data_IF_514133658719
#
_entry.id   IF_514133658719
#
_cell.length_a   1.000
_cell.length_b   1.000
_cell.length_c   1.000
_cell.angle_alpha   90.00
_cell.angle_beta   90.00
_cell.angle_gamma   90.00
#
_symmetry.space_group_name_H-M   'P 1'
#
loop_
_entity.id
_entity.type
_entity.pdbx_description
1 polymer ?
#
# COMPACT_ATOMS: atom_id res chain seq x y z
N UNK A 1 4.75 16.57 6.51
CA UNK A 1 3.64 15.57 6.35
C UNK A 1 4.53 14.39 5.79
N UNK A 2 4.17 13.16 6.34
CA UNK A 2 5.21 12.30 5.63
C UNK A 2 4.24 11.30 5.24
N UNK A 3 4.79 10.55 4.34
CA UNK A 3 3.66 9.84 3.14
C UNK A 3 3.11 7.96 3.61
N UNK A 4 4.44 8.17 4.56
CA UNK A 4 4.55 6.29 5.07
C UNK A 4 3.54 6.21 6.21
N UNK A 5 3.91 7.61 7.19
CA UNK A 5 2.81 7.57 8.33
C UNK A 5 1.51 7.90 8.06
N UNK A 6 1.34 8.71 6.76
CA UNK A 6 -0.32 9.14 6.80
C UNK A 6 -0.86 7.95 6.15
N UNK A 7 -0.44 6.90 4.94
CA UNK A 7 -0.59 5.91 4.38
C UNK A 7 -0.96 4.23 5.40
N UNK A 8 -0.04 4.48 6.66
CA UNK A 8 -0.58 3.58 7.90
C UNK A 8 -1.34 4.22 8.76
N UNK A 9 -1.57 5.58 8.90
CA UNK A 9 -2.76 6.05 9.85
C UNK A 9 -4.11 5.73 8.93
N UNK A 10 -3.74 6.08 7.84
CA UNK A 10 -4.89 5.85 6.49
C UNK A 10 -5.77 4.58 7.03
N UNK A 11 -5.12 3.71 6.47
CA UNK A 11 -5.44 2.18 7.21
C UNK A 11 -5.77 1.64 8.21
N UNK A 12 -5.50 1.85 9.42
CA UNK A 12 -6.03 1.84 10.71
C UNK A 12 -7.05 2.54 10.71
N UNK A 13 -7.17 3.66 10.11
CA UNK A 13 -8.49 4.41 10.68
C UNK A 13 -9.47 3.87 9.99
N UNK A 14 -9.59 3.23 9.37
CA UNK A 14 -10.59 2.03 8.61
C UNK A 14 -11.10 0.97 9.54
N UNK A 15 -10.61 0.48 10.37
CA UNK A 15 -11.23 -0.09 11.47
C UNK A 15 -12.04 0.60 12.65
N UNK A 16 -11.69 2.32 12.86
CA UNK A 16 -12.06 2.94 13.90
C UNK A 16 -13.24 4.07 13.53
N UNK A 17 -13.04 4.35 12.11
CA UNK A 17 -14.19 5.56 11.65
C UNK A 17 -14.04 5.28 10.32
N UNK A 18 -14.89 4.76 9.94
CA UNK A 18 -14.48 4.85 8.04
C UNK A 18 -15.03 5.91 7.25
N UNK A 19 -15.86 6.81 8.11
CA UNK A 19 -15.67 8.49 7.25
C UNK A 19 -14.98 8.74 7.29
N UNK A 20 -14.22 8.75 8.52
CA UNK A 20 -13.30 9.86 8.79
C UNK A 20 -11.83 9.52 7.40
N UNK A 21 -11.80 8.03 7.92
CA UNK A 21 -11.26 6.89 7.04
C UNK A 21 -11.14 7.43 5.76
N UNK A 22 -12.38 7.59 5.10
CA UNK A 22 -12.64 7.93 4.01
C UNK A 22 -12.28 9.50 2.96
N UNK A 23 -12.41 10.21 4.35
CA UNK A 23 -11.55 11.38 3.66
C UNK A 23 -10.58 11.63 3.78
N UNK A 24 -9.80 10.88 4.67
CA UNK A 24 -7.98 10.66 4.80
C UNK A 24 -7.48 10.32 3.69
N UNK A 25 -8.40 8.91 3.14
CA UNK A 25 -7.92 8.30 1.68
C UNK A 25 -7.94 9.07 0.59
N UNK A 26 -8.89 10.15 0.47
CA UNK A 26 -9.11 10.97 -0.64
C UNK A 26 -7.85 11.68 -0.39
N UNK A 27 -7.30 12.56 0.78
CA UNK A 27 -6.63 13.36 0.82
C UNK A 27 -5.38 12.97 0.37
N UNK A 28 -5.10 11.38 0.91
CA UNK A 28 -3.77 10.71 0.56
C UNK A 28 -3.51 10.54 -0.83
N UNK A 29 -4.63 9.78 -1.68
CA UNK A 29 -4.41 10.07 -2.73
C UNK A 29 -4.16 11.70 -3.87
N UNK A 30 -4.87 12.71 -3.25
CA UNK A 30 -4.46 14.04 -3.47
C UNK A 30 -3.35 14.21 -3.78
N UNK A 31 -2.71 14.09 -2.59
CA UNK A 31 -0.96 14.85 -2.43
C UNK A 31 -0.17 13.76 -2.66
N UNK A 32 -0.18 12.65 -1.97
CA UNK A 32 1.07 11.84 -2.07
C UNK A 32 0.94 10.41 -3.48
N UNK A 33 -0.59 10.27 -3.63
CA UNK A 33 -0.53 9.56 -5.34
C UNK A 33 0.55 9.91 -6.36
N UNK A 34 1.62 9.21 -6.69
CA UNK A 34 2.13 9.32 -8.01
C UNK A 34 2.09 8.36 -9.50
N UNK A 35 1.05 8.79 -9.96
CA UNK A 35 1.05 7.45 -11.06
C UNK A 35 2.47 7.41 -12.21
N UNK A 36 2.08 6.54 -12.70
CA UNK A 36 3.38 6.34 -13.77
C UNK A 36 3.95 5.35 -14.22
N UNK A 37 4.92 4.63 -14.73
CA UNK A 37 5.31 3.47 -15.19
C UNK A 37 5.65 2.33 -14.01
N UNK A 38 6.41 3.51 -13.30
CA UNK A 38 5.72 2.46 -11.85
C UNK A 38 5.10 3.71 -10.86
N UNK A 39 4.36 3.31 -10.09
CA UNK A 39 3.07 3.83 -9.44
C UNK A 39 3.07 3.47 -7.74
N UNK A 40 2.80 4.77 -6.95
CA UNK A 40 2.72 3.89 -5.72
C UNK A 40 2.87 5.53 -4.81
N UNK A 41 2.65 5.66 -3.35
CA UNK A 41 2.58 7.17 -2.69
C UNK A 41 4.05 7.44 -2.65
N UNK A 42 4.13 8.79 -2.99
CA UNK A 42 5.32 9.21 -2.26
C UNK A 42 5.80 9.36 -1.30
N UNK A 43 6.80 9.74 -0.66
CA UNK A 43 7.50 10.01 0.93
C UNK A 43 7.11 11.57 1.76
N UNK A 44 7.22 12.56 0.22
CA UNK A 44 7.07 13.74 0.69
C UNK A 44 6.04 14.56 -0.51
N UNK A 45 5.07 15.22 0.08
CA UNK A 45 4.20 16.01 -0.77
C UNK A 45 5.09 17.48 -1.56
N UNK A 46 5.55 17.89 -0.57
CA UNK A 46 6.01 19.48 -0.61
C UNK A 46 7.31 19.67 -1.59
N UNK A 47 8.17 18.77 -1.38
CA UNK A 47 9.38 18.56 -2.04
C UNK A 47 9.68 17.37 -2.87
N UNK A 48 10.36 17.50 -3.59
CA UNK A 48 11.01 16.35 -4.73
C UNK A 48 12.20 15.71 -4.09
N UNK A 49 11.99 14.53 -3.92
CA UNK A 49 12.96 13.64 -3.57
C UNK A 49 13.18 12.33 -4.20
N UNK A 50 13.94 12.21 -5.52
CA UNK A 50 13.68 11.06 -6.30
C UNK A 50 14.67 10.25 -6.15
N UNK A 51 15.58 9.47 -5.13
CA UNK A 51 16.43 8.78 -4.37
C UNK A 51 17.01 9.33 -3.21
N UNK A 52 16.59 8.60 -2.14
CA UNK A 52 17.04 8.62 -0.91
C UNK A 52 17.21 7.87 0.38
N UNK A 53 17.37 8.45 1.35
CA UNK A 53 17.13 7.30 2.77
C UNK A 53 16.09 8.22 4.21
N UNK A 54 14.92 7.82 4.16
CA UNK A 54 14.57 8.51 5.42
C UNK A 54 14.95 7.40 6.37
N UNK A 55 14.73 7.78 7.43
CA UNK A 55 15.53 7.12 8.73
C UNK A 55 14.27 6.13 9.04
N UNK A 56 13.02 6.46 9.09
CA UNK A 56 11.87 6.37 9.54
C UNK A 56 10.99 5.14 8.40
N UNK A 57 10.47 5.64 7.02
CA UNK A 57 10.71 5.60 6.30
C UNK A 57 11.31 4.38 5.14
N UNK A 58 12.55 3.93 5.39
CA UNK A 58 13.49 3.51 4.55
C UNK A 58 13.88 4.05 3.15
N UNK A 59 14.44 3.86 2.09
CA UNK A 59 14.35 4.05 1.36
C UNK A 59 13.45 4.68 0.38
N UNK A 60 13.83 6.18 -0.34
CA UNK A 60 13.25 6.31 -1.87
C UNK A 60 13.59 6.28 -2.58
N UNK A 61 12.40 5.53 -3.61
CA UNK A 61 12.75 5.24 -5.14
C UNK A 61 12.24 5.59 -6.05
N UNK A 62 12.60 6.99 -7.10
CA UNK A 62 11.75 7.49 -7.93
C UNK A 62 10.71 8.29 -7.39
N UNK A 63 11.01 8.88 -6.28
CA UNK A 63 10.33 9.70 -5.28
C UNK A 63 9.16 9.25 -4.60
N UNK A 64 9.19 7.66 -4.78
CA UNK A 64 7.82 6.58 -4.18
C UNK A 64 8.90 6.29 -2.57
N UNK A 65 7.74 6.18 -1.91
CA UNK A 65 8.18 5.61 -0.19
C UNK A 65 7.61 3.82 -0.73
N UNK A 66 8.12 2.69 -0.49
CA UNK A 66 7.72 1.59 -0.88
C UNK A 66 6.62 1.19 0.46
N UNK A 67 7.75 1.75 1.73
CA UNK A 67 6.93 1.70 2.99
C UNK A 67 5.45 1.94 3.03
N UNK A 68 5.33 3.39 2.61
CA UNK A 68 4.19 4.59 2.12
C UNK A 68 3.04 3.63 1.11
N UNK A 69 3.81 2.97 -0.03
CA UNK A 69 2.95 2.12 -0.86
C UNK A 69 2.42 0.99 -0.27
N UNK A 70 3.48 -0.23 0.57
CA UNK A 70 2.47 -0.97 0.66
C UNK A 70 1.77 -0.66 2.24
N UNK A 71 1.75 0.01 2.95
CA UNK A 71 0.78 0.48 4.22
C UNK A 71 -0.36 0.98 3.56
N UNK A 72 -0.14 2.35 2.27
CA UNK A 72 -1.12 2.35 1.72
C UNK A 72 -2.21 1.69 1.06
N UNK A 73 -1.88 0.12 0.72
CA UNK A 73 -2.74 -0.58 -0.28
C UNK A 73 -3.50 -1.00 0.62
N UNK A 74 -3.41 -0.48 2.34
CA UNK A 74 -4.43 -1.59 3.41
C UNK A 74 -5.59 -0.44 3.38
N UNK A 75 -5.93 0.43 3.04
CA UNK A 75 -7.24 1.52 2.36
C UNK A 75 -7.11 1.33 1.17
N UNK A 76 -6.60 1.57 -0.20
CA UNK A 76 -6.80 1.26 -1.27
C UNK A 76 -7.62 0.09 -1.01
N UNK A 77 -7.29 -1.43 -0.75
CA UNK A 77 -8.16 -2.69 -0.66
C UNK A 77 -9.26 -2.49 -0.17
N UNK A 78 -9.37 -1.41 1.50
CA UNK A 78 -10.92 -1.31 1.98
C UNK A 78 -11.82 -0.56 1.47
N UNK A 79 -11.67 0.41 0.60
CA UNK A 79 -11.90 1.31 -0.07
C UNK A 79 -12.27 0.87 -1.78
N UNK A 80 -11.85 -0.65 -2.12
CA UNK A 80 -12.24 -1.46 -3.52
C UNK A 80 -11.59 0.05 -4.59
N UNK A 81 -10.91 0.58 -4.56
CA UNK A 81 -10.12 1.36 -5.29
C UNK A 81 -9.14 0.54 -6.14
N UNK A 82 -9.44 -0.85 -7.33
CA UNK A 82 -9.24 -1.25 -8.25
C UNK A 82 -8.25 -1.06 -9.33
N UNK A 83 -8.69 0.47 -9.82
CA UNK A 83 -7.43 1.05 -10.27
C UNK A 83 -6.03 1.24 -9.45
N UNK A 84 -6.37 2.26 -8.50
CA UNK A 84 -4.90 2.43 -7.76
C UNK A 84 -4.63 1.33 -7.30
N UNK A 85 -5.43 0.03 -6.87
CA UNK A 85 -4.61 -0.96 -6.15
C UNK A 85 -3.84 -1.83 -7.54
N UNK A 86 -4.35 -2.26 -8.73
CA UNK A 86 -3.71 -3.00 -9.74
C UNK A 86 -2.30 -2.43 -10.17
N UNK A 87 -2.31 -1.10 -10.17
CA UNK A 87 -1.10 0.00 -10.04
C UNK A 87 -0.16 -0.34 -9.18
N UNK A 88 -0.28 -0.43 -8.00
CA UNK A 88 0.30 -0.68 -6.94
C UNK A 88 0.98 -1.68 -7.34
N UNK A 89 0.10 -3.23 -7.24
CA UNK A 89 0.45 -4.97 -6.90
C UNK A 89 1.44 -4.80 -8.88
N UNK A 90 1.13 -3.85 -9.62
CA UNK A 90 2.07 -4.25 -10.47
C UNK A 90 3.24 -3.88 -10.41
N UNK A 91 3.59 -2.42 -9.68
CA UNK A 91 4.60 -1.62 -9.04
C UNK A 91 5.97 -2.75 -8.53
N UNK A 92 4.79 -3.70 -7.45
CA UNK A 92 5.46 -4.67 -6.45
C UNK A 92 6.17 -5.75 -7.42
N UNK A 93 5.09 -6.45 -8.44
CA UNK A 93 5.62 -7.50 -8.94
C UNK A 93 7.33 -6.73 -9.74
N UNK A 94 7.29 -5.88 -10.21
CA UNK A 94 7.96 -5.28 -11.41
C UNK A 94 9.82 -4.56 -9.92
N UNK A 95 9.34 -4.43 -9.10
CA UNK A 95 10.22 -4.10 -8.06
C UNK A 95 10.73 -5.26 -7.37
N UNK A 96 9.79 -6.00 -6.70
CA UNK A 96 9.90 -7.48 -6.24
C UNK A 96 11.31 -8.18 -6.96
N UNK A 97 11.25 -8.34 -8.04
CA UNK A 97 11.80 -9.21 -9.62
C UNK A 97 10.78 -10.33 -9.14
N UNK A 98 9.95 -10.35 -9.62
CA UNK A 98 8.86 -11.88 -9.16
C UNK A 98 9.73 -13.00 -9.81
N UNK A 99 9.93 -14.08 -9.52
CA UNK A 99 10.44 -15.47 -10.29
C UNK A 99 9.10 -16.38 -10.03
N UNK A 100 8.90 -17.45 -10.98
CA UNK A 100 8.15 -18.61 -10.85
C UNK A 100 9.25 -19.74 -10.67
N UNK A 101 8.94 -20.54 -9.36
CA UNK A 101 10.13 -21.62 -8.58
C UNK A 101 8.94 -22.48 -8.60
N UNK A 102 8.83 -23.88 -9.02
CA UNK A 102 8.00 -24.86 -8.78
C UNK A 102 6.31 -24.52 -8.89
N UNK A 103 6.20 -23.91 -9.78
CA UNK A 103 4.39 -23.05 -9.56
C UNK A 103 3.97 -22.09 -8.93
N UNK A 104 5.22 -21.63 -7.92
CA UNK A 104 4.62 -20.64 -7.18
C UNK A 104 5.32 -19.47 -7.54
N UNK A 105 4.62 -18.61 -7.39
CA UNK A 105 5.47 -16.98 -7.17
C UNK A 105 5.99 -16.63 -6.01
N UNK A 106 7.61 -16.06 -6.45
CA UNK A 106 8.63 -15.87 -5.09
C UNK A 106 9.12 -14.81 -6.00
N UNK A 107 8.96 -13.52 -4.66
CA UNK A 107 10.13 -12.13 -4.74
C UNK A 107 10.97 -12.54 -4.52
N UNK A 108 12.23 -12.36 -5.44
CA UNK A 108 13.60 -12.73 -5.25
C UNK A 108 13.80 -11.93 -4.44
N UNK A 109 13.83 -10.90 -3.87
CA UNK A 109 13.76 -10.13 -2.83
C UNK A 109 13.36 -10.17 -1.50
N UNK A 110 12.69 -11.23 -1.50
CA UNK A 110 11.45 -11.20 -0.29
C UNK A 110 12.31 -11.78 1.22
N UNK A 111 13.81 -12.39 0.90
CA UNK A 111 14.54 -12.57 2.20
C UNK A 111 15.34 -11.43 2.33
N UNK A 112 15.38 -10.55 1.75
CA UNK A 112 15.85 -9.34 2.02
C UNK A 112 15.16 -8.17 2.75
N UNK A 113 13.55 -8.83 2.49
CA UNK A 113 12.46 -7.54 2.78
C UNK A 113 11.48 -8.68 3.51
N UNK A 114 11.79 -9.68 4.24
CA UNK A 114 10.53 -10.45 4.83
C UNK A 114 9.47 -9.45 5.41
N UNK A 115 9.50 -8.39 6.20
CA UNK A 115 8.65 -7.66 6.67
C UNK A 115 8.13 -6.50 6.15
N UNK A 116 8.46 -6.42 4.84
CA UNK A 116 7.69 -5.80 3.61
C UNK A 116 6.58 -6.38 3.29
N UNK A 117 7.59 -7.85 2.71
CA UNK A 117 5.96 -8.93 2.31
C UNK A 117 5.12 -9.34 3.11
N UNK A 118 5.53 -9.12 4.53
CA UNK A 118 3.88 -9.64 5.54
C UNK A 118 3.54 -8.33 5.76
N UNK A 119 3.48 -7.24 5.73
CA UNK A 119 3.03 -5.77 5.30
C UNK A 119 2.01 -6.08 4.47
N UNK A 120 2.68 -6.03 3.25
CA UNK A 120 2.15 -6.16 1.98
C UNK A 120 1.04 -7.54 1.32
N UNK A 121 0.84 -7.99 2.21
CA UNK A 121 0.11 -9.40 2.81
C UNK A 121 -0.91 -9.11 3.68
N UNK A 122 -0.61 -8.61 4.63
CA UNK A 122 -1.86 -7.92 5.45
C UNK A 122 -2.95 -6.62 4.55
N UNK A 123 -1.82 -5.94 4.30
CA UNK A 123 -2.34 -4.60 3.56
C UNK A 123 -3.49 -5.48 2.49
N UNK A 124 -3.03 -6.02 1.38
CA UNK A 124 -3.30 -6.46 0.37
C UNK A 124 -5.33 -7.54 0.48
N UNK A 125 -5.10 -7.84 1.75
CA UNK A 125 -5.98 -8.68 2.61
C UNK A 125 -7.15 -7.67 3.57
N UNK A 126 -7.27 -6.78 3.64
CA UNK A 126 -7.48 -5.50 4.24
C UNK A 126 -9.32 -5.19 3.75
N UNK A 127 -9.71 -6.33 3.24
CA UNK A 127 -10.93 -6.11 2.42
C UNK A 127 -11.99 -5.55 3.96
N UNK A 128 -13.29 -4.05 3.33
CA UNK A 128 -14.28 -4.27 4.02
C UNK A 128 -15.07 -5.47 4.53
N UNK A 129 -15.44 -5.83 5.48
CA UNK A 129 -15.79 -6.92 5.44
C UNK A 129 -17.72 -6.77 5.33
N UNK A 130 -18.11 -7.76 4.39
CA UNK A 130 -19.31 -7.76 4.06
C UNK A 130 -20.09 -7.91 5.27
N UNK A 131 -21.55 -7.26 5.70
CA UNK A 131 -22.52 -7.74 6.68
C UNK A 131 -22.23 -9.20 6.83
N UNK A 132 -22.53 -9.58 7.88
CA UNK A 132 -22.46 -10.96 7.93
C UNK A 132 -23.73 -11.94 7.19
N UNK A 133 -23.47 -12.63 6.16
CA UNK A 133 -24.85 -13.32 5.56
C UNK A 133 -25.39 -13.77 7.11
N UNK A 134 -26.84 -13.45 6.89
CA UNK A 134 -27.51 -14.25 7.91
C UNK A 134 -27.82 -15.45 7.71
N UNK A 135 -26.67 -16.54 8.32
CA UNK A 135 -26.80 -17.67 8.28
C UNK A 135 -28.21 -18.35 8.78
N UNK A 136 -29.24 -18.58 7.95
CA UNK A 136 -30.39 -19.13 9.09
C UNK A 136 -29.73 -20.38 8.97
N UNK A 137 -29.61 -20.59 10.21
CA UNK A 137 -29.35 -22.37 10.88
C UNK A 137 -30.82 -22.55 10.93
N UNK A 138 -31.19 -23.60 9.94
CA UNK A 138 -32.69 -24.54 9.94
C UNK A 138 -31.90 -25.74 11.04
#
# INVERSE_FOLDING_TARGET
MKGSYTSLNCSYLTYIDEAFASEQYAKLKKYFWKDGMISGFKEYYDRSCPIGLDIDAGPIILGLSPSGTAFGTGAVTYFSDTEVRSKILRTAEKAGHTILWNGQKHYALANMALVGEAIMLAMRTNYKESAPHNIKVY
#
